data_IF_147996790334
#
_entry.id   IF_147996790334
#
_cell.length_a   1.000
_cell.length_b   1.000
_cell.length_c   1.000
_cell.angle_alpha   90.00
_cell.angle_beta   90.00
_cell.angle_gamma   90.00
#
_symmetry.space_group_name_H-M   'P 1'
#
loop_
_entity.id
_entity.type
_entity.pdbx_description
1 polymer ?
#
# COMPACT_ATOMS: atom_id res chain seq x y z
N UNK A 1 12.78 -0.69 -27.28
CA UNK A 1 12.11 -1.41 -28.47
C UNK A 1 10.38 -1.34 -28.82
N UNK A 2 10.07 -2.13 -29.34
CA UNK A 2 8.50 -2.39 -29.27
C UNK A 2 8.05 -3.00 -28.45
N UNK A 3 6.36 -2.77 -27.96
CA UNK A 3 5.76 -3.18 -26.76
C UNK A 3 5.25 -4.53 -27.17
N UNK A 4 4.82 -5.08 -28.08
CA UNK A 4 4.52 -6.21 -29.11
C UNK A 4 5.47 -7.14 -29.05
N UNK A 5 7.14 -6.97 -29.06
CA UNK A 5 7.96 -7.63 -29.27
C UNK A 5 8.23 -7.60 -27.45
N UNK A 6 8.32 -7.25 -26.72
CA UNK A 6 8.60 -7.27 -25.03
C UNK A 6 6.88 -8.03 -24.79
N UNK A 7 6.02 -8.28 -25.26
CA UNK A 7 4.54 -8.83 -24.59
C UNK A 7 5.25 -10.25 -25.32
N UNK A 8 5.69 -10.48 -26.53
CA UNK A 8 5.76 -11.88 -27.13
C UNK A 8 7.41 -12.86 -26.34
N UNK A 9 8.26 -12.17 -26.18
CA UNK A 9 9.53 -12.37 -24.88
C UNK A 9 8.78 -12.76 -23.60
N UNK A 10 8.10 -11.99 -22.85
CA UNK A 10 7.64 -12.27 -21.59
C UNK A 10 6.31 -13.26 -21.57
N UNK A 11 5.47 -13.57 -22.73
CA UNK A 11 4.27 -14.80 -22.64
C UNK A 11 4.76 -16.03 -21.72
N UNK A 12 5.70 -16.43 -22.21
CA UNK A 12 5.75 -17.40 -21.83
C UNK A 12 6.02 -17.55 -20.01
N UNK A 13 6.32 -16.53 -19.75
CA UNK A 13 6.56 -16.76 -18.37
C UNK A 13 5.80 -15.94 -17.42
N UNK A 14 4.76 -15.13 -18.36
CA UNK A 14 3.77 -14.76 -16.91
C UNK A 14 2.73 -15.67 -16.24
N UNK A 15 2.80 -15.40 -15.14
CA UNK A 15 1.83 -16.51 -14.58
C UNK A 15 0.90 -15.80 -13.68
N UNK A 16 1.25 -15.23 -12.73
CA UNK A 16 0.31 -14.29 -11.20
C UNK A 16 0.83 -13.21 -11.06
N UNK A 17 -0.47 -12.01 -11.06
CA UNK A 17 0.37 -10.55 -10.98
C UNK A 17 0.95 -10.33 -9.35
N UNK A 18 1.02 -11.25 -8.87
CA UNK A 18 1.63 -11.30 -7.41
C UNK A 18 3.01 -11.55 -7.47
N UNK A 19 3.56 -12.62 -8.18
CA UNK A 19 4.99 -12.99 -8.10
C UNK A 19 5.57 -12.42 -9.29
N UNK A 20 4.60 -12.39 -10.93
CA UNK A 20 5.62 -11.44 -12.01
C UNK A 20 6.61 -10.38 -11.98
N UNK A 21 7.57 -10.25 -12.28
CA UNK A 21 8.31 -9.58 -11.73
C UNK A 21 8.20 -8.28 -12.84
N UNK A 22 8.62 -6.72 -12.29
CA UNK A 22 8.34 -5.56 -13.23
C UNK A 22 8.76 -5.99 -14.24
N UNK A 23 8.24 -5.25 -15.37
CA UNK A 23 8.47 -5.10 -16.62
C UNK A 23 8.15 -3.83 -17.29
N UNK A 24 9.36 -2.75 -17.88
CA UNK A 24 8.93 -1.54 -18.69
C UNK A 24 9.57 -1.60 -19.87
N UNK A 25 8.64 -1.09 -21.20
CA UNK A 25 9.34 -1.51 -22.05
C UNK A 25 9.73 0.25 -22.64
N UNK A 26 10.68 0.43 -22.84
CA UNK A 26 11.21 2.02 -23.24
C UNK A 26 11.62 1.72 -25.06
N UNK A 27 10.61 2.51 -25.48
CA UNK A 27 10.82 2.42 -27.08
C UNK A 27 12.67 3.01 -27.65
N UNK A 28 12.72 2.93 -29.06
CA UNK A 28 13.84 2.83 -29.25
C UNK A 28 14.41 4.56 -29.40
N UNK A 29 13.81 5.53 -29.46
CA UNK A 29 14.05 6.74 -29.24
C UNK A 29 14.41 6.93 -27.31
N UNK A 30 13.73 6.33 -26.40
CA UNK A 30 13.80 6.73 -25.08
C UNK A 30 12.61 7.94 -24.78
N UNK A 31 11.57 8.30 -25.76
CA UNK A 31 10.59 8.96 -25.44
C UNK A 31 9.68 8.68 -24.68
N UNK A 32 9.04 7.36 -24.74
CA UNK A 32 8.34 6.86 -24.00
C UNK A 32 8.90 5.85 -23.26
N UNK A 33 8.68 5.09 -21.64
CA UNK A 33 8.61 4.42 -20.71
C UNK A 33 7.74 3.83 -20.33
N UNK A 34 7.36 2.15 -20.91
CA UNK A 34 5.91 1.83 -20.94
C UNK A 34 5.67 1.00 -18.91
N UNK A 35 4.92 1.19 -18.41
CA UNK A 35 4.81 0.56 -17.85
C UNK A 35 3.82 -0.61 -18.38
N UNK A 36 4.29 -2.26 -18.77
CA UNK A 36 3.98 -3.15 -19.17
C UNK A 36 3.65 -4.55 -18.10
N UNK A 37 3.73 -4.76 -17.62
CA UNK A 37 3.42 -5.56 -16.32
C UNK A 37 3.74 -5.54 -15.14
N UNK A 38 3.44 -5.97 -14.12
CA UNK A 38 3.20 -5.68 -12.60
C UNK A 38 3.76 -4.82 -12.23
N UNK A 39 2.68 -3.61 -12.80
CA UNK A 39 2.24 -2.06 -12.34
C UNK A 39 2.88 -1.66 -10.73
N UNK A 40 1.83 -2.02 -9.90
CA UNK A 40 1.81 -1.87 -8.47
C UNK A 40 2.39 -2.58 -7.73
N UNK A 41 2.08 -3.96 -7.56
CA UNK A 41 3.35 -5.11 -6.67
C UNK A 41 4.50 -5.14 -7.02
N UNK A 42 5.16 -5.62 -8.69
CA UNK A 42 6.09 -5.35 -9.10
C UNK A 42 6.89 -4.77 -8.96
N UNK A 43 6.12 -3.12 -9.37
CA UNK A 43 7.03 -1.79 -8.94
C UNK A 43 7.37 -1.32 -10.63
N UNK A 44 6.39 -2.02 -11.43
CA UNK A 44 6.60 -1.29 -12.78
C UNK A 44 6.32 -0.08 -13.39
N UNK A 45 5.49 0.85 -12.69
CA UNK A 45 4.86 2.40 -12.46
C UNK A 45 6.40 2.64 -11.98
N UNK A 46 6.43 2.55 -10.95
CA UNK A 46 7.68 3.41 -10.11
C UNK A 46 9.21 2.95 -11.22
N UNK A 47 9.25 2.17 -11.67
CA UNK A 47 10.49 1.92 -12.49
C UNK A 47 10.17 2.70 -13.87
N UNK A 48 8.89 2.77 -14.66
CA UNK A 48 8.92 3.64 -15.45
C UNK A 48 8.91 5.11 -15.45
N UNK A 49 8.65 5.76 -14.27
CA UNK A 49 9.00 6.84 -13.87
C UNK A 49 10.47 7.40 -13.69
N UNK A 50 10.79 6.42 -12.90
CA UNK A 50 12.67 6.83 -13.12
C UNK A 50 12.91 6.48 -14.60
N UNK A 51 12.70 5.13 -15.30
CA UNK A 51 13.54 5.38 -16.21
C UNK A 51 13.19 6.35 -17.12
N UNK A 52 12.06 6.93 -17.60
CA UNK A 52 11.40 7.96 -17.79
C UNK A 52 12.25 9.50 -17.40
N UNK A 53 12.79 10.09 -15.82
CA UNK A 53 12.93 10.90 -15.68
C UNK A 53 14.53 10.79 -16.74
N UNK A 54 15.43 9.70 -16.47
CA UNK A 54 17.06 9.10 -16.66
C UNK A 54 16.86 9.50 -18.26
N UNK A 55 16.03 9.30 -18.95
CA UNK A 55 15.96 9.55 -20.52
C UNK A 55 14.93 11.10 -20.77
N UNK A 56 14.81 11.13 -19.76
CA UNK A 56 14.39 12.57 -20.57
C UNK A 56 12.51 12.32 -20.82
N UNK A 57 11.85 11.01 -21.22
CA UNK A 57 10.79 10.82 -21.52
C UNK A 57 9.43 10.75 -21.24
N UNK A 58 8.54 10.24 -21.33
CA UNK A 58 7.30 10.56 -20.83
C UNK A 58 6.70 9.19 -20.47
N UNK A 59 6.78 8.99 -18.92
CA UNK A 59 6.37 7.28 -18.31
C UNK A 59 4.53 7.46 -18.61
N UNK A 60 4.74 6.19 -19.20
CA UNK A 60 3.03 5.54 -19.49
C UNK A 60 2.93 4.40 -18.50
N UNK A 61 1.70 4.98 -17.93
CA UNK A 61 0.67 4.22 -16.86
C UNK A 61 -0.23 4.31 -16.95
N UNK A 62 -0.84 2.81 -17.43
CA UNK A 62 -2.53 2.68 -17.17
C UNK A 62 -3.45 1.87 -16.48
N UNK A 63 -2.74 1.74 -15.23
CA UNK A 63 -3.62 1.20 -13.90
C UNK A 63 -4.31 2.61 -13.13
N UNK A 64 -5.75 2.09 -13.60
CA UNK A 64 -6.53 3.12 -13.07
C UNK A 64 -6.34 4.15 -11.94
N UNK A 65 -5.85 3.28 -10.62
CA UNK A 65 -5.83 3.73 -9.60
C UNK A 65 -4.30 4.98 -9.66
N UNK A 66 -3.28 5.02 -10.63
CA UNK A 66 -2.37 6.04 -10.87
C UNK A 66 -3.07 6.96 -11.76
N UNK A 67 -3.61 6.84 -12.39
CA UNK A 67 -4.17 7.46 -13.74
C UNK A 67 -4.93 8.58 -13.03
N UNK A 68 -5.28 8.18 -11.24
CA UNK A 68 -6.71 9.50 -11.15
C UNK A 68 -5.76 9.40 -9.92
N UNK A 69 -4.63 9.52 -9.34
CA UNK A 69 -3.66 10.21 -8.46
C UNK A 69 -4.35 9.49 -7.00
N UNK A 70 -5.05 8.83 -7.17
CA UNK A 70 -5.96 8.14 -5.77
C UNK A 70 -5.24 7.28 -5.12
N UNK A 71 -5.23 7.73 -3.67
CA UNK A 71 -4.77 6.52 -2.84
C UNK A 71 -4.88 5.03 -3.01
N UNK A 72 -4.14 4.19 -2.96
CA UNK A 72 -4.13 2.85 -2.83
C UNK A 72 -3.66 2.35 -2.06
N UNK A 73 -4.28 1.57 -1.12
CA UNK A 73 -3.83 0.72 0.14
C UNK A 73 -2.71 0.65 0.42
N UNK A 74 -2.32 -0.43 -0.48
CA UNK A 74 -1.41 -1.79 -1.33
C UNK A 74 0.18 -0.41 -1.80
N UNK A 75 -0.39 0.52 -1.71
CA UNK A 75 1.13 1.27 -2.48
C UNK A 75 1.42 2.16 -1.19
N UNK A 76 0.69 2.46 -0.60
CA UNK A 76 0.61 3.08 1.11
C UNK A 76 1.21 2.14 1.77
N UNK A 77 0.80 1.15 1.99
CA UNK A 77 1.74 0.00 2.84
C UNK A 77 2.96 -0.14 2.10
N UNK A 78 3.18 -0.49 0.95
CA UNK A 78 4.47 -0.78 0.78
C UNK A 78 5.84 0.55 0.98
N UNK A 79 4.92 1.48 0.32
CA UNK A 79 5.85 2.56 0.77
C UNK A 79 6.36 2.82 2.33
N UNK A 80 5.32 2.94 2.80
CA UNK A 80 5.24 2.70 4.83
C UNK A 80 6.09 1.55 5.36
N UNK A 81 6.44 0.93 4.39
CA UNK A 81 6.86 -0.72 5.14
C UNK A 81 6.11 -1.37 6.08
N UNK A 82 4.80 -1.45 5.91
CA UNK A 82 3.19 -1.68 5.77
C UNK A 82 2.83 -3.01 5.85
N UNK A 83 2.99 -3.94 6.48
CA UNK A 83 1.99 -5.34 6.47
C UNK A 83 0.60 -5.56 6.37
N UNK A 84 -0.29 -5.77 4.92
CA UNK A 84 -1.63 -5.18 5.25
C UNK A 84 -2.34 -6.92 5.95
N UNK A 85 -3.23 -6.81 7.15
CA UNK A 85 -3.51 -7.87 7.60
C UNK A 85 -4.47 -8.75 6.50
N UNK A 86 -5.34 -8.38 5.90
CA UNK A 86 -6.48 -8.43 4.70
C UNK A 86 -6.58 -7.99 3.36
N UNK A 87 -6.37 -8.21 2.76
CA UNK A 87 -6.43 -8.11 0.93
C UNK A 87 -7.37 -7.34 0.78
N UNK A 88 -8.65 -8.30 1.03
CA UNK A 88 -10.05 -8.27 0.54
C UNK A 88 -10.53 -7.01 1.19
N UNK A 89 -10.13 -6.66 2.41
CA UNK A 89 -10.88 -5.70 3.01
C UNK A 89 -9.79 -4.30 2.37
N UNK A 90 -8.71 -4.47 1.92
CA UNK A 90 -7.70 -3.70 1.41
C UNK A 90 -8.32 -2.94 0.15
N UNK A 91 -8.82 -3.95 -0.97
CA UNK A 91 -9.19 -3.97 -2.00
C UNK A 91 -10.73 -3.38 -1.76
N UNK A 92 -11.39 -3.40 -0.93
CA UNK A 92 -12.99 -2.31 -0.33
C UNK A 92 -12.65 -1.30 0.26
N UNK A 93 -11.34 -1.45 0.95
CA UNK A 93 -10.80 0.69 0.87
C UNK A 93 -10.67 1.21 -0.10
N UNK A 94 -9.85 0.36 -0.18
CA UNK A 94 -9.35 1.15 -1.87
C UNK A 94 -10.51 1.61 -2.65
N UNK A 95 -11.60 0.95 -3.11
CA UNK A 95 -12.92 1.29 -4.05
C UNK A 95 -13.86 2.35 -3.24
N UNK A 96 -13.75 2.51 -1.98
CA UNK A 96 -14.29 3.24 -1.26
C UNK A 96 -13.83 4.64 -1.53
N UNK A 97 -12.33 4.74 -1.44
CA UNK A 97 -11.80 6.15 -1.74
C UNK A 97 -11.88 6.86 -3.37
N UNK A 98 -11.82 5.75 -4.31
CA UNK A 98 -12.11 5.39 -5.82
C UNK A 98 -13.28 6.37 -5.90
N UNK A 99 -14.48 5.66 -5.21
CA UNK A 99 -15.80 6.18 -5.32
C UNK A 99 -16.09 7.49 -4.58
N UNK A 100 -14.89 7.96 -3.89
CA UNK A 100 -15.19 9.13 -3.14
C UNK A 100 -15.91 9.30 -1.78
N UNK A 101 -16.00 7.71 -1.23
CA UNK A 101 -17.08 7.55 0.23
C UNK A 101 -15.73 7.87 1.04
N UNK A 102 -15.98 8.43 2.30
CA UNK A 102 -14.90 8.58 3.28
C UNK A 102 -14.61 7.26 3.90
N UNK A 103 -12.74 6.99 4.10
CA UNK A 103 -12.58 6.09 4.78
C UNK A 103 -11.86 6.52 6.23
N UNK A 104 -12.33 5.97 7.42
CA UNK A 104 -11.63 6.86 8.30
C UNK A 104 -10.42 6.35 8.59
N UNK A 105 -9.18 7.00 9.49
CA UNK A 105 -7.67 7.04 8.96
C UNK A 105 -7.28 7.20 10.41
N UNK A 106 -6.83 6.27 11.34
CA UNK A 106 -6.15 5.91 12.64
C UNK A 106 -5.06 5.40 12.66
N UNK A 107 -3.93 6.06 13.64
CA UNK A 107 -2.72 5.42 13.68
C UNK A 107 -2.20 5.22 15.44
N UNK A 108 -1.82 4.27 15.96
CA UNK A 108 -1.13 4.13 17.32
C UNK A 108 0.18 4.61 17.25
N UNK A 109 0.64 5.33 16.24
CA UNK A 109 1.81 6.04 16.30
C UNK A 109 1.76 7.55 15.51
N UNK A 110 2.81 7.86 15.81
CA UNK A 110 2.76 9.53 15.38
C UNK A 110 3.20 9.17 13.75
N UNK A 111 1.99 9.97 13.40
CA UNK A 111 1.98 9.86 11.50
C UNK A 111 3.17 11.31 11.06
N UNK A 112 3.76 11.16 10.65
CA UNK A 112 4.83 12.08 9.52
C UNK A 112 3.56 12.28 8.23
N UNK A 113 3.24 13.53 8.17
CA UNK A 113 2.40 14.25 7.24
C UNK A 113 1.40 14.32 7.76
N UNK A 114 0.85 14.56 6.43
CA UNK A 114 -1.05 15.10 6.39
C UNK A 114 -1.40 13.30 6.18
N UNK A 115 -2.57 13.64 6.22
CA UNK A 115 -3.79 11.95 6.36
C UNK A 115 -4.16 12.14 4.45
N UNK A 116 -3.62 10.86 4.12
CA UNK A 116 -4.01 10.73 2.52
C UNK A 116 -5.23 11.21 2.08
N UNK A 117 -5.88 11.78 0.91
CA UNK A 117 -7.18 11.91 0.69
C UNK A 117 -7.89 11.59 0.19
N UNK A 118 -9.04 11.83 0.71
CA UNK A 118 -10.43 10.54 0.80
C UNK A 118 -10.09 10.16 2.16
N UNK A 119 -9.64 10.38 3.17
CA UNK A 119 -9.46 9.96 4.37
C UNK A 119 -9.62 10.83 5.08
N UNK A 120 -10.27 10.34 6.76
CA UNK A 120 -10.43 11.40 7.48
C UNK A 120 -10.31 10.68 9.28
N UNK A 121 -9.92 11.48 9.96
CA UNK A 121 -9.45 11.54 11.11
C UNK A 121 -10.51 11.60 12.19
N UNK A 122 -11.63 12.33 11.63
CA UNK A 122 -12.30 13.17 12.78
C UNK A 122 -13.26 12.03 13.36
N UNK A 123 -13.95 10.60 12.49
CA UNK A 123 -14.65 10.08 12.54
C UNK A 123 -14.57 8.91 12.09
N UNK A 124 -14.83 7.47 12.62
CA UNK A 124 -14.87 6.77 12.01
C UNK A 124 -16.15 6.23 11.19
N UNK A 125 -15.98 5.67 10.07
CA UNK A 125 -16.66 5.58 8.88
C UNK A 125 -17.02 4.11 8.39
N UNK A 126 -17.46 3.76 7.66
CA UNK A 126 -18.18 1.99 7.20
C UNK A 126 -16.88 1.21 7.35
N UNK A 127 -15.67 1.73 6.23
CA UNK A 127 -14.89 1.36 6.35
C UNK A 127 -13.31 2.06 7.18
N UNK A 128 -12.20 1.57 7.86
CA UNK A 128 -11.60 2.49 8.63
C UNK A 128 -9.89 1.76 8.18
N UNK A 129 -9.46 2.78 7.92
CA UNK A 129 -7.42 1.94 7.83
C UNK A 129 -6.83 2.76 9.09
N UNK A 130 -6.71 1.12 10.06
CA UNK A 130 -5.72 1.62 11.01
C UNK A 130 -4.36 0.69 11.53
N UNK A 131 -3.55 1.70 11.57
CA UNK A 131 -1.84 1.48 11.63
C UNK A 131 -1.76 1.03 13.12
N UNK A 132 -1.67 -0.25 13.14
CA UNK A 132 -1.74 -0.98 14.43
C UNK A 132 -0.92 -1.70 14.77
N UNK A 133 0.12 -2.22 15.95
CA UNK A 133 0.71 -3.65 15.94
C UNK A 133 -0.07 -4.37 17.07
N UNK A 134 -1.80 -3.69 17.81
CA UNK A 134 -1.71 -4.50 18.13
C UNK A 134 -3.68 -5.41 17.89
N UNK A 135 -3.72 -6.98 17.93
CA UNK A 135 -4.02 -8.00 17.89
C UNK A 135 -5.51 -7.44 18.50
N UNK A 136 -6.61 -6.79 17.79
CA UNK A 136 -7.79 -6.55 18.15
C UNK A 136 -8.62 -7.89 17.70
N UNK A 137 -9.52 -9.04 18.60
CA UNK A 137 -10.59 -9.86 18.77
C UNK A 137 -11.60 -9.33 17.88
N UNK A 138 -12.34 -10.26 16.76
CA UNK A 138 -13.30 -9.30 16.01
C UNK A 138 -14.14 -9.25 16.86
N UNK A 139 -14.10 -9.48 18.24
CA UNK A 139 -15.93 -9.07 19.22
C UNK A 139 -14.73 -8.66 20.24
N UNK A 140 -14.18 -7.29 20.22
CA UNK A 140 -13.75 -6.52 21.40
C UNK A 140 -14.67 -5.79 21.41
N UNK A 141 -15.03 -5.59 22.53
CA UNK A 141 -16.28 -4.18 23.01
C UNK A 141 -15.93 -2.75 22.37
N UNK A 142 -14.54 -2.89 22.74
CA UNK A 142 -13.72 -1.49 21.69
C UNK A 142 -13.64 -0.93 20.77
N UNK A 143 -14.17 -2.52 19.58
CA UNK A 143 -14.57 -1.62 18.21
C UNK A 143 -15.43 -1.56 18.08
N UNK A 144 -16.31 -2.44 18.80
CA UNK A 144 -18.03 -2.22 18.69
C UNK A 144 -18.53 -1.04 19.04
N UNK A 145 -18.17 -0.13 20.17
CA UNK A 145 -17.88 1.13 20.68
C UNK A 145 -17.45 2.05 19.12
N UNK A 146 -16.55 1.92 18.90
CA UNK A 146 -16.08 2.97 17.77
C UNK A 146 -16.42 3.18 16.72
N UNK A 147 -16.95 1.72 15.86
CA UNK A 147 -17.15 1.31 14.41
C UNK A 147 -18.71 1.68 14.65
N UNK A 148 -19.39 2.22 13.55
CA UNK A 148 -20.79 1.95 13.09
C UNK A 148 -20.93 0.69 13.31
N UNK A 149 -22.72 0.50 12.48
CA UNK A 149 -23.13 -1.13 12.42
C UNK A 149 -22.70 -1.70 11.31
N UNK A 150 -22.09 -2.82 11.70
CA UNK A 150 -21.43 -3.21 10.38
C UNK A 150 -19.60 -2.92 9.46
N UNK A 151 -19.76 -2.06 10.48
CA UNK A 151 -18.21 -1.03 9.92
C UNK A 151 -17.01 -2.30 10.25
N UNK A 152 -16.03 -1.93 9.06
CA UNK A 152 -14.78 -2.95 8.91
C UNK A 152 -13.61 -2.38 8.92
N UNK A 153 -12.60 -2.87 9.46
CA UNK A 153 -10.79 -2.50 10.44
C UNK A 153 -10.12 -3.35 9.48
N UNK A 154 -9.19 -2.03 8.29
CA UNK A 154 -7.93 -2.47 7.65
C UNK A 154 -6.81 -2.32 8.48
N UNK A 155 -6.25 -3.28 9.11
CA UNK A 155 -5.12 -2.91 10.00
C UNK A 155 -4.00 -3.10 9.19
N UNK A 156 -3.17 -1.77 9.30
CA UNK A 156 -2.12 -2.05 8.62
C UNK A 156 -0.61 -1.90 9.87
N UNK A 157 0.21 -3.34 9.40
CA UNK A 157 1.03 -3.57 10.69
C UNK A 157 2.40 -2.72 10.45
N UNK A 158 2.93 -2.05 11.19
CA UNK A 158 4.31 -1.66 10.96
C UNK A 158 5.78 -2.77 11.58
N UNK A 159 6.68 -2.63 10.36
CA UNK A 159 7.87 -3.71 10.72
C UNK A 159 8.08 -3.39 12.62
N UNK A 160 8.42 -3.60 13.35
CA UNK A 160 8.78 -3.49 14.54
C UNK A 160 9.59 -4.49 14.82
N UNK A 161 10.84 -3.84 15.30
CA UNK A 161 12.25 -4.52 16.26
C UNK A 161 11.98 -5.05 17.46
N UNK A 162 11.93 -5.95 18.14
CA UNK A 162 11.15 -6.03 19.78
C UNK A 162 12.62 -6.64 20.06
N UNK A 163 13.39 -5.31 20.97
CA UNK A 163 14.26 -5.74 21.84
C UNK A 163 13.64 -6.29 22.96
N UNK A 164 14.57 -7.52 23.13
CA UNK A 164 14.43 -8.17 24.67
C UNK A 164 16.10 -8.18 25.45
N UNK A 165 15.58 -7.17 26.89
CA UNK A 165 16.45 -6.56 27.39
C UNK A 165 16.43 -8.03 28.82
N UNK A 166 17.57 -8.70 28.87
CA UNK A 166 17.42 -9.64 29.84
C UNK A 166 18.48 -8.96 30.87
N UNK A 167 17.75 -8.70 32.36
CA UNK A 167 18.13 -8.07 33.65
C UNK A 167 18.22 -9.63 34.29
N UNK A 168 18.88 -9.10 35.50
CA UNK A 168 18.85 -9.84 36.64
C UNK A 168 17.71 -9.75 37.89
N UNK A 169 17.25 -10.97 38.40
CA UNK A 169 15.91 -10.86 39.36
C UNK A 169 16.26 -9.84 40.49
N UNK A 170 15.62 -8.95 40.32
CA UNK A 170 15.68 -7.50 41.50
C UNK A 170 16.46 -6.25 40.77
N UNK A 171 16.62 -6.28 40.00
CA UNK A 171 17.33 -4.60 38.88
C UNK A 171 16.01 -4.10 39.31
N UNK A 172 16.07 -3.03 39.35
CA UNK A 172 15.65 -1.86 39.89
C UNK A 172 14.92 -1.11 38.15
N UNK A 173 13.54 -0.76 37.91
CA UNK A 173 12.97 -0.58 36.63
C UNK A 173 14.00 0.34 36.05
N UNK A 174 14.51 1.37 36.79
CA UNK A 174 15.20 3.03 36.69
C UNK A 174 16.77 2.50 36.05
N UNK A 175 17.30 0.92 35.77
CA UNK A 175 18.27 1.25 35.45
C UNK A 175 18.24 -0.16 34.15
N UNK A 176 16.95 0.03 33.67
CA UNK A 176 17.07 -0.98 32.37
C UNK A 176 16.78 -0.19 31.31
#
# INVERSE_FOLDING_TARGET
GAAGIAVRAIAPWVKDKRTDPAVVVIDDSGRFSISLLSGHLGGANGLAEETAKLTGGIPVITTATDIHGRFAVDNFAKEQGLWISDMKTAKAVSADVLAGEPVGFFSDFPAAGSVPEGFTQKESCKRNVWITVKRYPENHDFLKLFLPEGGEVLRLVPRIVILGIGCKKGTEKERI
#
